data_IF_964112072357
#
_entry.id   IF_964112072357
#
_cell.length_a   1.000
_cell.length_b   1.000
_cell.length_c   1.000
_cell.angle_alpha   90.00
_cell.angle_beta   90.00
_cell.angle_gamma   90.00
#
_symmetry.space_group_name_H-M   'P 1'
#
loop_
_entity.id
_entity.type
_entity.pdbx_description
1 polymer ?
#
# COMPACT_ATOMS: atom_id res chain seq x y z
N UNK A 1 -1.16 33.97 6.90
CA UNK A 1 0.29 34.46 6.60
C UNK A 1 -0.19 35.74 6.06
N UNK A 2 0.95 36.60 6.39
CA UNK A 2 1.01 38.07 5.46
C UNK A 2 1.64 37.67 4.84
N UNK A 3 2.07 38.31 3.42
CA UNK A 3 2.60 37.81 2.06
C UNK A 3 3.80 39.27 2.37
N UNK A 4 4.80 39.14 2.93
CA UNK A 4 5.91 39.78 3.08
C UNK A 4 6.55 39.91 1.56
N UNK A 5 6.50 39.34 0.64
CA UNK A 5 7.20 39.10 -0.41
C UNK A 5 7.15 40.84 -1.35
N UNK A 6 6.17 41.42 -1.21
CA UNK A 6 6.53 42.80 -1.48
C UNK A 6 7.54 43.79 -0.90
N UNK A 7 7.48 44.01 0.82
CA UNK A 7 8.52 44.28 1.58
C UNK A 7 9.74 44.27 1.21
N UNK A 8 9.93 42.47 0.97
CA UNK A 8 11.45 41.95 0.18
C UNK A 8 12.06 42.71 -0.66
N UNK A 9 11.16 42.25 -1.63
CA UNK A 9 11.33 42.95 -2.88
C UNK A 9 11.70 44.77 -2.62
N UNK A 10 11.11 45.04 -2.06
CA UNK A 10 11.75 46.80 -1.48
C UNK A 10 12.79 47.15 -1.46
N UNK A 11 13.36 46.22 -0.11
CA UNK A 11 14.37 46.43 0.50
C UNK A 11 15.73 45.70 -0.51
N UNK A 12 15.10 44.70 -0.89
CA UNK A 12 16.02 44.14 -2.29
C UNK A 12 16.58 45.01 -3.06
N UNK A 13 15.75 46.04 -3.51
CA UNK A 13 16.14 47.16 -4.35
C UNK A 13 16.57 48.31 -3.62
N UNK A 14 16.53 48.23 -2.81
CA UNK A 14 17.20 49.66 -1.48
C UNK A 14 18.62 49.15 -1.15
N UNK A 15 18.73 48.37 -1.20
CA UNK A 15 20.08 46.97 -0.78
C UNK A 15 21.31 46.53 -2.00
N UNK A 16 19.90 46.64 -2.70
CA UNK A 16 20.86 45.40 -4.20
C UNK A 16 21.77 46.55 -4.33
N UNK A 17 23.28 46.04 -4.87
CA UNK A 17 24.43 46.41 -5.13
C UNK A 17 23.95 47.75 -6.89
N UNK A 18 23.64 49.09 -6.44
CA UNK A 18 24.06 50.09 -7.10
C UNK A 18 25.41 50.56 -7.64
N UNK A 19 25.73 49.39 -8.85
CA UNK A 19 26.58 49.34 -9.82
C UNK A 19 27.79 48.80 -9.29
N UNK A 20 28.01 47.23 -9.05
CA UNK A 20 29.02 46.80 -8.84
C UNK A 20 29.41 45.92 -10.34
N UNK A 21 30.60 46.59 -11.57
CA UNK A 21 30.73 45.50 -12.74
C UNK A 21 30.24 44.34 -12.12
N UNK A 22 29.83 43.64 -12.25
CA UNK A 22 29.88 41.82 -12.45
C UNK A 22 31.59 41.32 -12.28
N UNK A 23 32.08 40.76 -11.51
CA UNK A 23 33.43 40.20 -11.57
C UNK A 23 33.04 39.16 -11.68
N UNK A 24 33.12 38.40 -13.05
CA UNK A 24 32.59 37.13 -13.73
C UNK A 24 33.48 36.02 -12.57
N UNK A 25 34.22 36.43 -12.23
CA UNK A 25 35.40 35.34 -11.36
C UNK A 25 35.36 34.67 -10.41
N UNK A 26 34.44 35.40 -9.80
CA UNK A 26 34.19 34.65 -8.64
C UNK A 26 32.29 33.65 -8.55
N UNK A 27 31.49 33.90 -9.41
CA UNK A 27 30.69 33.36 -8.77
C UNK A 27 30.64 32.13 -9.46
N UNK A 28 29.86 30.97 -9.07
CA UNK A 28 29.86 29.52 -9.30
C UNK A 28 29.43 29.70 -10.53
N UNK A 29 29.31 28.92 -11.73
CA UNK A 29 28.99 29.01 -13.02
C UNK A 29 27.25 29.01 -12.67
N UNK A 30 26.55 29.67 -13.58
CA UNK A 30 25.05 29.48 -13.32
C UNK A 30 25.00 28.38 -14.19
N UNK A 31 24.33 27.03 -13.46
CA UNK A 31 23.94 26.04 -13.32
C UNK A 31 23.63 26.04 -14.80
N UNK A 32 23.93 25.35 -15.91
CA UNK A 32 22.40 25.10 -17.06
C UNK A 32 21.81 24.27 -16.38
N UNK A 33 20.11 24.52 -16.45
CA UNK A 33 19.19 23.73 -16.55
C UNK A 33 19.46 22.62 -15.85
N UNK A 34 19.52 22.02 -14.16
CA UNK A 34 19.69 21.08 -13.59
C UNK A 34 18.39 19.85 -13.92
N UNK A 35 17.28 20.14 -14.51
CA UNK A 35 16.07 19.60 -14.17
C UNK A 35 16.23 18.42 -15.43
N UNK A 36 17.62 18.40 -16.20
CA UNK A 36 17.11 17.55 -17.26
C UNK A 36 17.33 15.39 -16.90
N UNK A 37 18.43 15.72 -15.39
CA UNK A 37 18.57 14.23 -15.67
C UNK A 37 17.80 14.11 -13.84
N UNK A 38 17.38 14.55 -13.64
CA UNK A 38 16.19 14.84 -12.14
C UNK A 38 15.75 14.16 -12.94
N UNK A 39 15.01 14.41 -14.08
CA UNK A 39 13.28 14.15 -14.78
C UNK A 39 13.70 12.71 -15.05
N UNK A 40 14.46 11.95 -15.15
CA UNK A 40 14.58 10.39 -15.33
C UNK A 40 13.97 10.11 -13.94
N UNK A 41 14.38 9.77 -12.94
CA UNK A 41 14.11 9.07 -11.39
C UNK A 41 12.87 9.16 -11.35
N UNK A 42 12.74 10.82 -11.06
CA UNK A 42 10.98 11.46 -11.02
C UNK A 42 10.04 10.96 -11.91
N UNK A 43 10.54 10.99 -13.03
CA UNK A 43 9.61 10.23 -14.01
C UNK A 43 9.43 9.18 -13.87
N UNK A 44 9.97 7.96 -13.90
CA UNK A 44 9.88 6.56 -13.11
C UNK A 44 9.00 6.43 -12.17
N UNK A 45 9.13 7.12 -10.99
CA UNK A 45 8.52 7.59 -9.54
C UNK A 45 7.24 7.75 -9.68
N UNK A 46 6.87 8.89 -10.93
CA UNK A 46 5.18 9.16 -11.03
C UNK A 46 5.22 8.01 -12.19
N UNK A 47 5.27 7.47 -12.88
CA UNK A 47 4.55 6.50 -13.81
C UNK A 47 4.52 5.29 -12.84
N UNK A 48 5.23 4.68 -11.89
CA UNK A 48 4.59 3.48 -10.90
C UNK A 48 3.80 4.06 -9.61
N UNK A 49 3.72 5.38 -9.24
CA UNK A 49 2.50 5.91 -8.76
C UNK A 49 1.78 5.93 -9.30
N UNK A 50 1.57 6.45 -10.85
CA UNK A 50 0.33 6.33 -11.34
C UNK A 50 -0.39 4.89 -11.48
N UNK A 51 0.87 3.92 -11.99
CA UNK A 51 0.03 2.35 -11.87
C UNK A 51 -0.64 2.12 -10.27
N UNK A 52 0.11 2.20 -9.53
CA UNK A 52 -0.06 1.72 -8.08
C UNK A 52 -1.66 2.88 -7.71
N UNK A 53 -1.57 4.23 -8.34
CA UNK A 53 -2.87 4.89 -7.89
C UNK A 53 -4.29 4.09 -8.68
N UNK A 54 -3.71 3.44 -10.27
CA UNK A 54 -4.84 2.51 -11.14
C UNK A 54 -5.07 1.67 -10.57
N UNK A 55 -4.08 0.69 -10.05
CA UNK A 55 -4.58 -0.24 -9.33
C UNK A 55 -5.63 -0.39 -8.12
N UNK A 56 -5.36 0.60 -7.80
CA UNK A 56 -5.63 0.94 -5.89
C UNK A 56 -7.31 1.33 -6.20
N UNK A 57 -7.80 2.15 -7.54
CA UNK A 57 -8.76 2.72 -7.64
C UNK A 57 -9.67 1.15 -8.91
N UNK A 58 -9.06 0.77 -9.23
CA UNK A 58 -9.07 -0.34 -10.00
C UNK A 58 -9.63 -1.46 -8.70
N UNK A 59 -9.25 -1.89 -7.95
CA UNK A 59 -9.66 -3.10 -7.29
C UNK A 59 -10.80 -2.53 -5.99
N UNK A 60 -10.73 -1.19 -5.94
CA UNK A 60 -11.86 -1.04 -5.26
C UNK A 60 -13.18 -0.80 -5.66
N UNK A 61 -13.07 -0.39 -7.18
CA UNK A 61 -14.24 -0.15 -8.20
C UNK A 61 -14.47 -1.85 -8.31
N UNK A 62 -13.66 -2.79 -8.52
CA UNK A 62 -14.15 -4.17 -8.74
C UNK A 62 -14.94 -4.96 -7.48
N UNK A 63 -14.68 -4.26 -6.03
CA UNK A 63 -14.68 -5.17 -5.32
C UNK A 63 -16.23 -5.51 -4.89
N UNK A 64 -17.09 -4.61 -5.22
CA UNK A 64 -18.48 -4.89 -5.12
C UNK A 64 -18.99 -6.08 -6.02
N UNK A 65 -18.45 -5.86 -7.26
CA UNK A 65 -18.62 -7.00 -8.11
C UNK A 65 -18.06 -8.49 -7.84
N UNK A 66 -16.96 -8.25 -7.30
CA UNK A 66 -16.15 -9.44 -7.25
C UNK A 66 -16.54 -10.03 -5.86
N UNK A 67 -16.91 -9.46 -4.89
CA UNK A 67 -17.68 -10.44 -3.57
C UNK A 67 -18.98 -10.64 -3.81
N UNK A 68 -20.00 -10.51 -5.15
CA UNK A 68 -21.34 -10.57 -5.85
C UNK A 68 -21.96 -9.60 -3.76
N UNK A 69 -21.45 -8.56 -3.52
CA UNK A 69 -22.52 -8.08 -2.60
C UNK A 69 -23.15 -7.27 -3.46
N UNK A 70 -24.37 -7.94 -3.04
CA UNK A 70 -25.64 -8.15 -3.79
C UNK A 70 -26.16 -6.31 -3.17
N UNK A 71 -26.43 -5.72 -3.81
CA UNK A 71 -27.18 -4.56 -3.26
C UNK A 71 -28.74 -5.02 -2.49
N UNK A 72 -29.03 -5.94 -1.20
CA UNK A 72 -29.78 -5.90 -0.48
C UNK A 72 -30.48 -5.14 -0.98
N UNK A 73 -31.49 -4.29 -1.37
CA UNK A 73 -31.94 -3.33 -1.52
C UNK A 73 -33.10 -3.70 -0.05
N UNK A 74 -32.64 -3.11 0.78
CA UNK A 74 -33.48 -2.34 2.43
C UNK A 74 -34.11 -1.84 1.70
N UNK A 75 -35.50 -2.14 1.29
CA UNK A 75 -36.42 -1.34 0.49
C UNK A 75 -37.41 -2.21 -0.16
N UNK A 76 -38.24 -3.34 0.98
CA UNK A 76 -39.68 -3.57 0.71
C UNK A 76 -39.96 -3.99 1.76
N UNK A 77 -40.16 -3.13 2.44
CA UNK A 77 -41.59 -3.19 3.61
C UNK A 77 -42.49 -2.22 2.46
N UNK A 78 -43.32 -3.34 1.91
CA UNK A 78 -44.73 -2.72 1.55
C UNK A 78 -45.89 -2.81 2.77
N UNK A 79 -46.27 -1.95 2.97
CA UNK A 79 -47.89 -2.20 3.34
C UNK A 79 -48.75 -2.43 2.57
N UNK A 80 -49.62 -3.17 2.80
CA UNK A 80 -50.80 -4.17 2.03
C UNK A 80 -51.79 -2.66 1.46
N UNK A 81 -51.68 -3.14 0.22
CA UNK A 81 -52.85 -2.23 -0.49
C UNK A 81 -53.19 -2.51 -1.70
N UNK A 82 -54.20 -3.11 -2.67
CA UNK A 82 -54.43 -3.33 -3.71
C UNK A 82 -53.97 -3.55 -5.35
N UNK A 83 -54.66 -4.80 -5.87
CA UNK A 83 -54.07 -4.90 -7.17
C UNK A 83 -54.66 -3.23 -8.19
N UNK A 84 -53.21 -4.00 -9.12
CA UNK A 84 -53.74 -3.32 -10.72
C UNK A 84 -52.60 -3.82 -11.46
N UNK A 85 -52.95 -4.77 -12.85
CA UNK A 85 -52.15 -5.50 -14.09
C UNK A 85 -51.56 -4.43 -14.53
N UNK A 86 -50.26 -4.46 -14.87
CA UNK A 86 -49.57 -3.55 -16.32
C UNK A 86 -48.43 -4.87 -16.19
N UNK A 87 -48.54 -4.83 -17.73
CA UNK A 87 -47.48 -5.95 -18.56
C UNK A 87 -46.43 -5.19 -19.35
N UNK A 88 -45.01 -5.59 -18.52
CA UNK A 88 -43.74 -5.92 -19.52
C UNK A 88 -43.03 -5.20 -19.54
N UNK A 89 -41.52 -5.51 -19.66
CA UNK A 89 -40.53 -4.61 -20.12
C UNK A 89 -39.64 -3.96 -19.71
N UNK A 90 -39.04 -4.11 -18.63
CA UNK A 90 -37.28 -4.26 -18.40
C UNK A 90 -36.63 -5.30 -17.92
N UNK A 91 -36.18 -5.96 -19.53
CA UNK A 91 -34.57 -6.76 -19.04
C UNK A 91 -33.76 -6.00 -18.74
N UNK A 92 -33.84 -6.00 -17.08
CA UNK A 92 -32.17 -5.17 -16.42
C UNK A 92 -30.93 -6.32 -16.51
N UNK A 93 -29.78 -6.23 -17.37
CA UNK A 93 -29.66 -6.72 -16.53
C UNK A 93 -28.09 -5.99 -15.79
N UNK A 94 -28.70 -6.05 -14.43
CA UNK A 94 -27.89 -5.70 -13.60
C UNK A 94 -27.83 -6.52 -12.02
N UNK A 95 -27.11 -7.34 -12.78
CA UNK A 95 -26.73 -8.51 -11.30
C UNK A 95 -24.62 -8.61 -11.98
N UNK A 96 -24.19 -7.21 -11.42
CA UNK A 96 -22.76 -7.28 -11.80
C UNK A 96 -22.07 -8.43 -11.36
N UNK A 97 -22.03 -9.38 -11.18
CA UNK A 97 -21.97 -10.53 -10.30
C UNK A 97 -20.46 -10.87 -11.14
N UNK A 98 -19.38 -10.84 -11.34
CA UNK A 98 -17.97 -11.92 -12.07
C UNK A 98 -18.43 -12.74 -12.17
N UNK A 99 -18.14 -13.84 -13.02
CA UNK A 99 -18.31 -15.50 -13.05
C UNK A 99 -16.96 -15.27 -12.37
N UNK A 100 -16.42 -16.88 -11.41
CA UNK A 100 -15.86 -17.18 -10.85
C UNK A 100 -13.83 -17.21 -12.00
N UNK A 101 -14.30 -17.42 -13.20
CA UNK A 101 -12.74 -17.33 -13.72
C UNK A 101 -12.66 -15.63 -14.11
N UNK A 102 -13.76 -14.88 -14.23
CA UNK A 102 -13.58 -13.78 -14.47
C UNK A 102 -12.67 -12.97 -12.89
N UNK A 103 -13.27 -13.24 -11.70
CA UNK A 103 -12.80 -13.13 -10.51
C UNK A 103 -10.87 -13.92 -10.41
N UNK A 104 -10.89 -14.78 -11.41
CA UNK A 104 -8.95 -14.75 -11.67
C UNK A 104 -8.53 -14.33 -11.83
N UNK A 105 -8.74 -14.26 -13.25
CA UNK A 105 -8.24 -13.46 -13.70
C UNK A 105 -8.09 -11.60 -13.80
N UNK A 106 -8.85 -10.86 -12.30
CA UNK A 106 -8.54 -9.81 -12.08
C UNK A 106 -7.58 -10.31 -10.51
N UNK A 107 -7.72 -11.22 -10.35
CA UNK A 107 -6.34 -11.94 -9.00
C UNK A 107 -5.46 -11.97 -9.68
N UNK A 108 -5.07 -12.51 -11.49
CA UNK A 108 -3.39 -12.39 -12.00
C UNK A 108 -3.24 -11.64 -12.33
N UNK A 109 -3.96 -10.44 -12.82
CA UNK A 109 -3.73 -9.36 -13.04
C UNK A 109 -3.22 -8.44 -12.15
N UNK A 110 -3.79 -8.24 -11.01
CA UNK A 110 -3.44 -7.23 -9.51
C UNK A 110 -2.22 -8.00 -9.29
N UNK A 111 -2.03 -9.25 -9.44
CA UNK A 111 -0.52 -9.78 -8.90
C UNK A 111 0.37 -9.56 -9.64
N UNK A 112 0.17 -9.70 -10.91
CA UNK A 112 1.27 -9.20 -12.16
C UNK A 112 1.55 -7.51 -11.80
N UNK A 113 0.56 -6.94 -11.75
CA UNK A 113 1.03 -5.22 -11.63
C UNK A 113 1.54 -5.08 -10.34
N UNK A 114 1.47 -5.37 -9.28
CA UNK A 114 2.03 -5.66 -7.72
C UNK A 114 3.47 -6.19 -8.01
N UNK A 115 3.78 -7.30 -9.13
CA UNK A 115 4.86 -7.45 -9.06
C UNK A 115 5.79 -6.66 -9.75
N UNK A 116 5.61 -6.72 -11.40
CA UNK A 116 5.83 -5.28 -11.86
C UNK A 116 6.35 -4.52 -10.97
N UNK A 117 5.08 -3.73 -10.57
CA UNK A 117 5.99 -2.34 -9.52
C UNK A 117 6.64 -2.51 -8.52
N UNK A 118 7.20 -4.24 -7.52
CA UNK A 118 7.61 -3.75 -6.98
C UNK A 118 9.14 -4.25 -7.75
N UNK A 119 9.34 -4.75 -8.59
CA UNK A 119 10.57 -5.14 -9.64
C UNK A 119 11.41 -3.50 -10.21
N UNK A 120 10.18 -2.97 -10.57
CA UNK A 120 10.22 -1.44 -11.17
C UNK A 120 11.24 -0.67 -9.50
N UNK A 121 10.22 -0.59 -8.50
CA UNK A 121 10.87 0.08 -7.24
C UNK A 121 12.59 -0.56 -6.90
N UNK A 122 12.68 -1.98 -7.12
CA UNK A 122 13.68 -2.54 -6.75
C UNK A 122 14.73 -1.84 -8.00
N UNK A 123 14.34 -1.82 -9.26
CA UNK A 123 15.79 -0.96 -9.82
C UNK A 123 16.22 0.55 -9.51
N UNK A 124 14.66 0.94 -8.76
CA UNK A 124 14.82 2.45 -8.77
C UNK A 124 15.88 2.15 -7.73
N UNK A 125 15.73 2.18 -6.34
CA UNK A 125 16.51 1.81 -5.49
C UNK A 125 18.35 1.61 -5.53
N UNK A 126 17.97 0.60 -6.73
CA UNK A 126 19.37 0.25 -7.27
C UNK A 126 20.25 0.97 -7.77
N UNK A 127 19.16 2.06 -8.53
CA UNK A 127 19.95 3.14 -9.10
C UNK A 127 19.99 3.72 -8.46
N UNK A 128 19.61 4.35 -7.33
CA UNK A 128 20.18 5.45 -6.79
C UNK A 128 21.08 4.80 -5.32
N UNK A 129 21.29 3.64 -4.98
CA UNK A 129 22.09 2.98 -4.36
C UNK A 129 23.55 2.67 -5.14
N UNK A 130 23.94 2.59 -6.28
CA UNK A 130 24.81 3.15 -7.27
C UNK A 130 25.34 4.55 -7.42
N UNK A 131 24.51 5.49 -7.29
CA UNK A 131 24.83 6.72 -6.82
C UNK A 131 25.17 7.04 -6.01
N UNK A 132 25.14 6.85 -4.68
CA UNK A 132 25.34 6.89 -3.70
C UNK A 132 26.84 6.32 -3.44
N UNK A 133 27.03 5.24 -3.65
CA UNK A 133 28.69 4.38 -4.16
C UNK A 133 29.43 4.81 -4.51
N UNK A 134 28.74 5.34 -6.00
CA UNK A 134 30.07 6.09 -6.68
C UNK A 134 30.28 7.67 -6.18
N UNK A 135 29.51 8.20 -5.51
CA UNK A 135 29.77 9.41 -4.80
C UNK A 135 31.07 9.23 -3.67
N UNK A 136 30.37 8.13 -2.75
CA UNK A 136 31.69 7.70 -2.24
C UNK A 136 33.09 7.26 -2.45
N UNK A 137 32.77 6.24 -3.24
CA UNK A 137 34.71 5.94 -3.63
C UNK A 137 34.97 6.96 -4.81
N UNK A 138 34.92 7.97 -5.51
CA UNK A 138 35.31 9.28 -5.82
C UNK A 138 36.80 9.63 -4.46
N UNK A 139 37.99 9.47 -5.26
CA UNK A 139 39.26 9.77 -4.37
C UNK A 139 39.46 11.52 -4.34
N UNK A 140 38.43 11.94 -5.31
CA UNK A 140 38.70 13.62 -5.46
C UNK A 140 37.63 13.84 -4.37
N UNK A 141 36.52 13.14 -4.06
CA UNK A 141 35.69 13.84 -3.12
C UNK A 141 35.88 13.77 -1.74
N UNK A 142 36.82 12.67 -0.97
CA UNK A 142 38.09 12.75 -0.06
C UNK A 142 38.83 13.94 0.26
N UNK A 143 39.06 14.65 -0.56
CA UNK A 143 40.36 15.60 -0.72
C UNK A 143 39.57 17.07 -0.67
N UNK A 144 37.98 17.24 -1.37
CA UNK A 144 37.47 18.58 -0.91
C UNK A 144 36.68 18.54 0.71
N UNK A 145 36.99 19.38 1.17
CA UNK A 145 36.53 19.83 2.14
C UNK A 145 34.59 19.42 2.13
N UNK A 146 33.77 18.95 2.79
CA UNK A 146 32.73 18.42 3.00
C UNK A 146 31.52 19.85 2.83
N UNK A 147 32.48 20.54 3.57
CA UNK A 147 31.85 22.00 3.81
C UNK A 147 31.65 22.47 2.32
N UNK A 148 32.41 22.56 1.00
CA UNK A 148 32.38 22.94 -0.07
C UNK A 148 31.43 21.85 -1.16
N UNK A 149 31.31 20.25 -0.37
CA UNK A 149 30.58 19.79 -2.01
C UNK A 149 29.05 20.22 -1.98
N UNK A 150 27.65 20.38 -2.48
CA UNK A 150 26.55 20.61 -2.73
C UNK A 150 25.78 20.14 -1.78
N UNK A 151 25.12 20.66 -0.86
CA UNK A 151 24.09 20.59 0.12
C UNK A 151 23.48 19.54 -0.52
N UNK A 152 22.67 19.71 -1.66
CA UNK A 152 22.11 19.20 -2.57
C UNK A 152 22.19 17.73 -2.64
N UNK A 153 23.33 16.74 -2.55
CA UNK A 153 23.60 15.55 -2.67
C UNK A 153 23.25 14.71 -1.47
N UNK A 154 23.40 14.75 -0.23
CA UNK A 154 22.58 14.87 1.03
C UNK A 154 21.20 14.44 1.09
N UNK A 155 20.75 15.80 0.70
CA UNK A 155 19.26 16.19 0.45
C UNK A 155 18.48 15.28 -0.40
N UNK A 156 18.95 15.20 -1.26
CA UNK A 156 18.52 14.86 -2.36
C UNK A 156 18.52 13.54 -2.41
N UNK A 157 19.46 12.48 -2.02
CA UNK A 157 19.49 11.25 -1.26
C UNK A 157 18.02 10.92 -0.41
N UNK A 158 18.20 11.60 1.13
CA UNK A 158 17.17 11.87 1.63
C UNK A 158 16.15 11.87 0.82
N UNK A 159 15.65 12.99 -0.04
CA UNK A 159 14.41 13.38 -0.52
C UNK A 159 14.26 11.81 -1.42
N UNK A 160 14.62 10.87 -2.03
CA UNK A 160 15.10 10.19 -3.25
C UNK A 160 14.33 8.94 -1.78
N UNK A 161 15.11 8.27 -1.08
CA UNK A 161 14.51 7.57 -0.15
C UNK A 161 13.77 7.67 0.09
N UNK A 162 13.64 9.08 0.68
CA UNK A 162 11.46 8.94 1.48
C UNK A 162 10.86 8.86 -0.32
N UNK A 163 10.79 9.11 -1.02
CA UNK A 163 10.23 8.93 -2.71
C UNK A 163 9.62 7.47 -2.82
N UNK A 164 10.91 6.60 -2.84
CA UNK A 164 10.71 5.37 -2.74
C UNK A 164 9.96 4.44 -1.62
N UNK A 165 10.17 5.11 -0.14
CA UNK A 165 9.69 4.60 0.72
C UNK A 165 7.80 4.75 0.73
N UNK A 166 7.56 6.10 0.23
CA UNK A 166 6.07 6.54 -0.20
C UNK A 166 5.80 5.43 -0.96
N UNK A 167 6.49 5.15 -2.10
CA UNK A 167 5.58 4.17 -3.39
C UNK A 167 5.86 2.77 -2.80
N UNK A 168 6.91 2.36 -2.11
CA UNK A 168 6.52 1.05 -1.33
C UNK A 168 5.95 1.04 0.02
N UNK A 169 5.05 1.90 0.53
CA UNK A 169 3.89 2.13 1.29
C UNK A 169 2.66 2.05 1.12
N UNK A 170 2.60 2.52 -0.92
CA UNK A 170 1.53 2.52 -1.06
C UNK A 170 1.04 1.31 -1.78
N UNK A 171 2.34 0.36 -2.46
CA UNK A 171 2.44 -0.20 -3.11
C UNK A 171 2.10 -2.03 -2.05
N UNK A 172 2.48 -1.18 -0.80
CA UNK A 172 2.07 -2.74 0.71
C UNK A 172 0.47 -2.29 0.52
N UNK A 173 0.01 -0.82 0.32
CA UNK A 173 -1.63 -0.87 0.95
C UNK A 173 -2.67 -1.35 -0.20
N UNK A 174 -1.84 -0.98 -1.39
CA UNK A 174 -2.90 -1.77 -2.59
C UNK A 174 -2.67 -3.48 -2.64
N UNK A 175 -1.76 -4.11 -1.75
CA UNK A 175 -1.19 -5.55 -1.75
C UNK A 175 -2.61 -5.79 -0.48
N UNK A 176 -2.33 -5.62 0.56
CA UNK A 176 -3.39 -5.38 1.35
C UNK A 176 -4.71 -5.39 0.98
N UNK A 177 -5.21 -4.55 0.20
CA UNK A 177 -6.72 -4.50 -0.07
C UNK A 177 -6.92 -5.94 -1.21
N UNK A 178 -6.05 -6.19 -2.01
CA UNK A 178 -6.04 -7.77 -2.68
C UNK A 178 -5.93 -8.70 -2.13
N UNK A 179 -5.33 -9.08 -0.57
CA UNK A 179 -5.38 -10.06 0.20
C UNK A 179 -6.47 -9.75 0.90
N UNK A 180 -6.98 -8.61 1.17
CA UNK A 180 -8.40 -8.71 2.20
C UNK A 180 -9.12 -9.44 0.95
N UNK A 181 -9.74 -8.99 -0.51
CA UNK A 181 -10.63 -9.69 -1.01
C UNK A 181 -10.36 -10.98 -0.94
N UNK A 182 -9.42 -11.71 -1.73
CA UNK A 182 -9.42 -12.68 -1.30
C UNK A 182 -9.70 -13.29 -0.61
N UNK A 183 -9.22 -13.02 0.98
CA UNK A 183 -9.50 -13.95 1.94
C UNK A 183 -11.07 -13.57 1.81
N UNK A 184 -11.66 -12.58 1.80
CA UNK A 184 -13.43 -12.50 1.86
C UNK A 184 -13.98 -13.73 0.65
N UNK A 185 -13.18 -13.96 -0.23
CA UNK A 185 -13.65 -14.83 -1.06
C UNK A 185 -13.78 -16.56 -0.81
N UNK A 186 -12.18 -16.87 -0.40
CA UNK A 186 -12.23 -17.83 0.65
C UNK A 186 -13.39 -18.09 1.46
N UNK A 187 -13.11 -17.06 2.65
CA UNK A 187 -14.28 -17.49 3.65
C UNK A 187 -15.37 -17.82 3.28
N UNK A 188 -16.09 -17.19 2.15
CA UNK A 188 -17.66 -16.99 1.35
C UNK A 188 -17.72 -18.29 1.17
N UNK A 189 -17.00 -18.76 0.40
CA UNK A 189 -16.93 -20.61 -0.04
C UNK A 189 -16.49 -21.39 1.34
N UNK A 190 -16.10 -21.13 1.80
CA UNK A 190 -15.85 -21.71 3.05
C UNK A 190 -17.22 -21.88 3.97
N UNK A 191 -18.08 -20.62 4.21
CA UNK A 191 -19.35 -20.66 4.56
C UNK A 191 -20.18 -21.31 3.80
N UNK A 192 -20.69 -21.42 2.28
CA UNK A 192 -21.17 -22.00 1.84
C UNK A 192 -21.09 -23.41 1.39
N UNK A 193 -20.18 -24.16 1.95
CA UNK A 193 -19.63 -25.41 1.86
C UNK A 193 -20.32 -25.96 3.31
N UNK A 194 -20.10 -25.16 4.27
CA UNK A 194 -20.86 -25.52 5.41
C UNK A 194 -22.02 -25.67 5.65
N UNK A 195 -22.89 -24.55 5.20
CA UNK A 195 -24.37 -24.52 4.55
C UNK A 195 -24.96 -25.89 3.62
N UNK A 196 -24.04 -26.22 2.64
CA UNK A 196 -24.26 -26.86 2.27
C UNK A 196 -24.46 -28.71 2.47
N UNK A 197 -23.18 -29.10 3.35
CA UNK A 197 -22.89 -29.90 4.29
C UNK A 197 -24.18 -30.48 5.42
N UNK A 198 -24.17 -29.06 5.76
CA UNK A 198 -25.57 -28.72 7.10
C UNK A 198 -27.37 -28.94 6.69
N UNK A 199 -27.50 -28.66 5.23
CA UNK A 199 -28.82 -28.71 4.93
C UNK A 199 -29.68 -30.12 4.35
N UNK A 200 -28.91 -30.63 4.30
CA UNK A 200 -29.82 -32.17 3.89
C UNK A 200 -30.53 -32.21 5.30
N UNK A 201 -29.75 -32.14 6.43
CA UNK A 201 -30.67 -32.52 7.74
C UNK A 201 -31.91 -31.98 7.91
N UNK A 202 -32.50 -31.23 7.39
CA UNK A 202 -33.14 -30.45 8.34
C UNK A 202 -35.08 -30.28 7.08
N UNK A 203 -34.94 -30.98 6.42
CA UNK A 203 -36.04 -30.97 5.11
C UNK A 203 -36.33 -32.78 4.89
N UNK A 204 -36.74 -33.09 5.95
CA UNK A 204 -37.29 -34.60 5.48
C UNK A 204 -38.32 -34.88 6.68
N UNK A 205 -39.07 -33.75 6.68
CA UNK A 205 -39.94 -34.11 7.65
C UNK A 205 -41.35 -34.01 6.36
N UNK A 206 -42.41 -34.81 5.98
CA UNK A 206 -43.67 -34.51 5.19
C UNK A 206 -44.57 -34.49 6.50
N UNK A 207 -45.06 -33.03 5.56
CA UNK A 207 -45.76 -32.17 6.45
C UNK A 207 -47.15 -32.97 6.05
N UNK A 208 -48.05 -33.80 6.74
CA UNK A 208 -49.12 -34.26 6.46
C UNK A 208 -50.39 -33.00 7.34
N UNK A 209 -51.23 -32.67 6.11
CA UNK A 209 -52.29 -32.31 6.47
C UNK A 209 -53.45 -32.69 7.33
N UNK A 210 -53.92 -31.42 8.61
CA UNK A 210 -54.80 -31.77 9.39
C UNK A 210 -56.35 -32.17 8.93
N UNK A 211 -57.15 -33.60 8.34
CA UNK A 211 -58.23 -33.22 8.48
C UNK A 211 -59.09 -34.04 9.49
N UNK A 212 -59.95 -33.16 9.76
CA UNK A 212 -60.59 -33.78 11.10
C UNK A 212 -61.67 -34.97 10.70
N UNK A 213 -61.57 -36.00 12.14
CA UNK A 213 -62.69 -36.97 12.18
C UNK A 213 -62.55 -37.12 13.86
N UNK A 214 -63.93 -36.99 14.50
CA UNK A 214 -64.62 -37.21 15.48
C UNK A 214 -65.17 -38.85 15.36
N UNK A 215 -65.23 -38.78 16.86
CA UNK A 215 -66.00 -40.03 17.26
C UNK A 215 -65.14 -41.25 17.57
N UNK A 216 -65.16 -41.07 19.52
CA UNK A 216 -65.45 -42.06 20.37
C UNK A 216 -64.91 -43.97 20.15
N UNK A 217 -64.39 -44.32 20.53
CA UNK A 217 -64.34 -45.72 21.78
C UNK A 217 -63.44 -45.62 22.69
N UNK A 218 -63.64 -46.30 23.94
CA UNK A 218 -62.93 -46.42 24.96
C UNK A 218 -62.53 -48.22 25.27
N UNK A 219 -61.39 -48.34 25.42
CA UNK A 219 -60.94 -49.19 26.21
C UNK A 219 -58.93 -50.04 25.98
N UNK A 220 -59.15 -50.08 27.51
CA UNK A 220 -57.91 -50.91 28.30
C UNK A 220 -56.22 -50.35 27.94
N UNK A 221 -56.00 -49.36 28.80
CA UNK A 221 -54.96 -49.75 29.65
C UNK A 221 -54.20 -50.78 28.99
N UNK A 222 -52.80 -50.81 29.13
CA UNK A 222 -51.61 -51.17 29.95
C UNK A 222 -50.45 -50.92 29.24
N UNK A 223 -49.24 -50.62 29.29
CA UNK A 223 -47.75 -50.51 29.74
C UNK A 223 -47.16 -51.26 28.36
N UNK A 224 -46.77 -50.58 27.75
CA UNK A 224 -45.20 -50.69 27.26
C UNK A 224 -44.16 -49.34 26.54
N UNK A 225 -43.56 -48.75 27.87
CA UNK A 225 -42.33 -48.22 28.36
C UNK A 225 -41.46 -49.26 27.93
N UNK A 226 -41.30 -49.23 26.56
CA UNK A 226 -39.98 -50.02 26.37
C UNK A 226 -39.12 -48.92 24.94
N UNK A 227 -37.92 -48.39 25.66
CA UNK A 227 -36.81 -48.40 25.01
C UNK A 227 -36.96 -48.23 23.84
N UNK A 228 -36.95 -47.07 22.76
CA UNK A 228 -37.05 -47.27 21.72
C UNK A 228 -34.99 -47.42 21.09
N UNK A 229 -34.37 -48.77 21.85
CA UNK A 229 -33.36 -49.02 20.80
C UNK A 229 -33.65 -48.83 19.58
N UNK A 230 -31.92 -47.84 19.53
CA UNK A 230 -32.03 -47.74 17.93
C UNK A 230 -31.07 -49.16 17.59
N UNK A 231 -31.88 -49.86 17.37
CA UNK A 231 -31.22 -51.25 17.35
C UNK A 231 -30.61 -51.35 15.74
N UNK A 232 -29.48 -51.72 14.86
CA UNK A 232 -28.60 -51.22 14.10
C UNK A 232 -29.38 -52.36 13.07
N UNK A 233 -30.52 -51.95 12.18
CA UNK A 233 -31.12 -52.61 11.30
C UNK A 233 -30.93 -51.89 9.91
N UNK A 234 -29.64 -51.55 9.61
CA UNK A 234 -29.45 -50.74 8.39
C UNK A 234 -30.08 -51.45 7.22
N UNK A 235 -30.21 -52.79 7.26
CA UNK A 235 -30.42 -53.72 6.28
C UNK A 235 -32.43 -53.76 5.64
N UNK A 236 -33.30 -53.29 7.05
CA UNK A 236 -34.72 -53.32 6.82
C UNK A 236 -34.81 -52.15 5.99
N UNK A 237 -34.77 -50.82 6.17
CA UNK A 237 -34.49 -49.68 5.02
C UNK A 237 -34.44 -49.70 3.49
N UNK A 238 -33.30 -50.80 3.16
CA UNK A 238 -32.31 -51.30 2.11
C UNK A 238 -33.79 -51.77 1.05
N UNK A 239 -34.38 -52.65 1.80
CA UNK A 239 -35.51 -53.69 1.08
C UNK A 239 -36.79 -53.22 1.02
N UNK A 240 -37.00 -51.59 1.61
CA UNK A 240 -38.02 -51.21 1.41
C UNK A 240 -38.23 -49.78 0.20
N UNK A 241 -37.27 -49.58 -0.30
CA UNK A 241 -36.55 -49.27 -1.37
C UNK A 241 -37.32 -49.80 -2.45
N UNK A 242 -38.23 -48.92 -4.05
CA UNK A 242 -37.98 -49.18 -4.87
C UNK A 242 -36.95 -49.36 -5.72
N UNK A 243 -36.25 -50.09 -6.67
CA UNK A 243 -35.11 -50.39 -7.37
C UNK A 243 -34.95 -48.98 -7.97
N UNK A 244 -35.66 -48.03 -8.31
CA UNK A 244 -35.56 -46.63 -9.26
C UNK A 244 -35.15 -45.99 -7.85
N UNK A 245 -35.43 -46.07 -6.69
CA UNK A 245 -34.80 -44.87 -5.95
C UNK A 245 -34.01 -45.49 -5.30
N UNK A 246 -33.23 -46.88 -5.18
CA UNK A 246 -31.76 -47.16 -4.71
C UNK A 246 -31.33 -46.51 -6.17
N UNK A 247 -31.48 -46.99 -7.51
CA UNK A 247 -30.52 -45.77 -8.61
C UNK A 247 -30.56 -44.60 -8.25
N UNK A 248 -31.55 -44.24 -7.56
CA UNK A 248 -31.30 -42.62 -7.31
C UNK A 248 -30.61 -42.11 -6.60
N UNK A 249 -30.55 -43.03 -5.12
CA UNK A 249 -29.79 -42.62 -4.29
C UNK A 249 -28.19 -42.87 -4.69
N UNK A 250 -28.23 -44.00 -5.15
CA UNK A 250 -26.89 -44.14 -6.01
C UNK A 250 -25.94 -43.47 -6.57
N UNK A 251 -27.16 -42.61 -7.56
CA UNK A 251 -26.85 -41.25 -8.50
C UNK A 251 -26.25 -39.89 -7.67
N UNK A 252 -27.35 -39.72 -6.67
CA UNK A 252 -26.75 -38.74 -5.77
C UNK A 252 -25.48 -39.00 -4.92
N UNK A 253 -25.15 -39.95 -4.31
CA UNK A 253 -24.38 -40.03 -3.48
C UNK A 253 -23.10 -40.06 -4.82
N UNK A 254 -23.05 -40.35 -5.69
CA UNK A 254 -22.16 -40.61 -6.90
C UNK A 254 -22.11 -38.84 -6.99
N UNK A 255 -23.23 -38.45 -7.08
CA UNK A 255 -22.70 -36.58 -7.35
C UNK A 255 -22.30 -36.10 -6.05
N UNK A 256 -22.98 -36.23 -5.25
CA UNK A 256 -22.44 -35.56 -3.86
C UNK A 256 -20.74 -35.82 -3.42
N UNK A 257 -20.12 -37.05 -3.99
CA UNK A 257 -18.71 -37.50 -3.96
C UNK A 257 -17.98 -36.09 -4.95
N UNK A 258 -18.48 -36.30 -6.03
CA UNK A 258 -17.82 -35.43 -7.47
C UNK A 258 -18.40 -34.02 -6.63
N UNK A 259 -18.69 -33.62 -6.19
CA UNK A 259 -18.85 -32.03 -5.87
C UNK A 259 -17.92 -31.97 -4.66
N UNK A 260 -18.01 -32.57 -3.84
CA UNK A 260 -16.48 -32.75 -2.61
C UNK A 260 -15.34 -32.83 -3.06
N UNK A 261 -14.98 -33.99 -4.29
CA UNK A 261 -14.04 -33.68 -4.98
C UNK A 261 -13.79 -32.27 -5.59
N UNK A 262 -14.20 -31.73 -6.65
CA UNK A 262 -14.24 -30.40 -7.29
C UNK A 262 -14.61 -29.74 -6.06
N UNK A 263 -15.01 -29.50 -4.82
CA UNK A 263 -14.91 -28.32 -4.06
C UNK A 263 -13.87 -28.38 -3.06
N UNK A 264 -12.57 -29.62 -2.63
CA UNK A 264 -11.31 -29.71 -2.28
C UNK A 264 -10.29 -29.22 -3.42
N UNK A 265 -10.86 -29.42 -4.59
CA UNK A 265 -9.47 -28.97 -4.93
C UNK A 265 -9.61 -27.46 -5.74
N UNK A 266 -10.76 -26.75 -5.66
CA UNK A 266 -10.95 -25.12 -5.09
C UNK A 266 -10.71 -24.62 -3.52
N UNK A 267 -10.32 -25.61 -2.74
CA UNK A 267 -10.10 -24.78 -1.65
C UNK A 267 -8.49 -25.65 -1.15
N UNK A 268 -8.06 -26.09 -2.21
CA UNK A 268 -6.12 -26.52 -2.11
C UNK A 268 -6.05 -25.84 -3.24
N UNK A 269 -6.52 -24.91 -4.32
CA UNK A 269 -6.01 -23.96 -5.45
C UNK A 269 -6.04 -22.78 -4.55
N UNK A 270 -7.23 -22.36 -3.88
CA UNK A 270 -7.42 -20.87 -3.12
C UNK A 270 -6.56 -21.32 -2.33
N UNK A 271 -5.96 -21.97 -1.21
CA UNK A 271 -5.19 -22.10 -0.03
C UNK A 271 -3.38 -22.19 -1.16
N UNK A 272 -3.48 -22.30 -2.05
CA UNK A 272 -2.25 -22.49 -2.78
C UNK A 272 -2.30 -20.20 -3.13
N UNK A 273 -3.25 -19.78 -4.19
CA UNK A 273 -3.00 -18.73 -4.30
C UNK A 273 -2.82 -17.85 -2.91
N UNK A 274 -3.98 -18.12 -1.77
CA UNK A 274 -3.81 -17.20 -0.80
C UNK A 274 -2.06 -17.14 0.32
N UNK A 275 -1.68 -18.43 -0.12
CA UNK A 275 0.01 -18.59 0.71
C UNK A 275 0.62 -17.66 -0.96
N UNK A 276 0.98 -17.60 -1.31
CA UNK A 276 1.64 -17.12 -2.43
C UNK A 276 1.16 -15.63 -2.09
N UNK A 277 0.50 -14.89 -1.61
CA UNK A 277 0.06 -13.53 -1.84
C UNK A 277 0.57 -13.37 -0.13
N UNK A 278 0.13 -14.15 0.94
CA UNK A 278 0.75 -13.90 2.17
C UNK A 278 2.43 -13.67 1.86
N UNK A 279 3.28 -14.85 0.82
CA UNK A 279 4.74 -14.68 1.14
C UNK A 279 5.22 -13.23 -0.04
N UNK A 280 4.21 -12.68 -0.70
CA UNK A 280 4.64 -11.43 -1.18
C UNK A 280 4.34 -10.23 -0.72
N UNK A 281 3.62 -10.06 0.39
CA UNK A 281 2.97 -9.47 1.26
C UNK A 281 3.88 -9.27 2.55
N UNK A 282 4.78 -10.82 2.61
CA UNK A 282 5.39 -10.69 3.49
C UNK A 282 6.90 -9.83 3.31
N UNK A 283 7.44 -10.83 1.94
CA UNK A 283 8.57 -10.00 1.60
C UNK A 283 8.42 -8.34 1.56
N UNK A 284 7.08 -8.18 0.93
CA UNK A 284 7.02 -6.19 1.08
C UNK A 284 7.50 -5.64 2.36
N UNK A 285 6.47 -6.08 3.29
CA UNK A 285 6.42 -5.64 4.89
C UNK A 285 7.91 -5.76 5.07
N UNK A 286 8.71 -6.69 5.48
CA UNK A 286 10.02 -6.67 5.18
C UNK A 286 10.70 -5.52 4.83
N UNK A 287 10.51 -5.62 3.19
CA UNK A 287 11.39 -4.43 2.86
C UNK A 287 10.77 -3.12 3.11
N UNK A 288 9.82 -2.73 3.68
CA UNK A 288 9.35 -1.49 3.58
C UNK A 288 10.09 -1.28 5.34
N UNK A 289 9.85 -2.70 6.28
CA UNK A 289 10.90 -2.03 7.49
C UNK A 289 12.33 -1.79 7.10
N UNK A 290 13.04 -2.58 6.28
CA UNK A 290 14.07 -2.47 6.15
C UNK A 290 14.47 -1.13 5.34
N UNK A 291 13.81 -0.70 4.58
CA UNK A 291 13.83 0.97 4.00
C UNK A 291 13.32 2.33 4.91
N UNK A 292 12.35 1.89 5.77
CA UNK A 292 12.16 2.74 6.49
C UNK A 292 13.26 3.52 7.94
N UNK A 293 14.18 2.08 8.23
CA UNK A 293 15.19 2.47 8.78
C UNK A 293 16.04 3.18 8.29
N UNK A 294 16.45 2.77 6.84
CA UNK A 294 16.98 3.36 5.99
C UNK A 294 17.00 4.89 5.47
N UNK A 295 16.08 5.19 5.47
CA UNK A 295 15.35 6.91 4.96
C UNK A 295 15.53 7.10 6.28
N UNK A 296 15.09 6.73 7.84
CA UNK A 296 15.69 7.44 9.40
C UNK A 296 16.86 7.91 8.90
N UNK A 297 17.62 6.89 8.89
CA UNK A 297 18.89 7.17 8.28
C UNK A 297 19.30 8.57 7.88
N UNK A 298 19.54 8.16 6.59
CA UNK A 298 19.18 9.34 5.75
C UNK A 298 18.95 10.70 5.81
N UNK A 299 17.69 10.66 6.68
CA UNK A 299 17.19 12.15 6.91
C UNK A 299 18.10 12.47 8.20
N UNK A 300 18.50 11.53 8.95
CA UNK A 300 19.33 11.86 10.38
C UNK A 300 20.56 12.42 9.66
N UNK A 301 21.10 11.76 8.76
CA UNK A 301 22.19 12.20 8.32
C UNK A 301 22.38 13.59 7.74
N UNK A 302 21.61 13.72 6.71
CA UNK A 302 21.12 14.99 6.13
C UNK A 302 20.69 15.73 6.94
N UNK A 303 20.29 16.30 8.07
CA UNK A 303 19.86 17.16 8.94
C UNK A 303 21.30 17.39 9.74
N UNK A 304 21.59 16.39 10.31
CA UNK A 304 22.94 16.92 10.79
C UNK A 304 24.41 17.66 9.83
N UNK A 305 24.23 16.87 8.78
CA UNK A 305 25.02 17.68 7.52
C UNK A 305 24.55 19.09 7.54
N UNK A 306 23.25 19.33 7.25
CA UNK A 306 22.55 21.12 7.67
C UNK A 306 23.18 21.45 7.95
N UNK A 307 23.38 21.23 9.28
CA UNK A 307 23.44 21.85 10.58
C UNK A 307 25.10 22.20 10.84
N UNK A 308 25.86 21.17 10.96
CA UNK A 308 27.22 21.22 9.94
C UNK A 308 28.06 22.98 9.33
N UNK A 309 27.24 22.67 8.49
CA UNK A 309 27.31 23.17 7.35
C UNK A 309 26.91 25.16 7.78
N UNK A 310 25.94 24.86 8.42
CA UNK A 310 25.12 26.20 8.95
C UNK A 310 26.61 26.48 10.00
N UNK A 311 27.11 25.90 10.73
CA UNK A 311 28.20 26.51 11.99
C UNK A 311 29.60 26.40 11.26
N UNK A 312 29.86 25.68 10.15
CA UNK A 312 30.99 26.06 9.00
C UNK A 312 30.93 27.74 8.95
N UNK A 313 29.74 27.85 7.83
CA UNK A 313 29.61 29.61 7.37
C UNK A 313 29.59 30.20 8.56
N UNK A 314 29.03 30.31 9.82
CA UNK A 314 29.11 30.95 11.10
C UNK A 314 30.67 31.27 11.00
N UNK A 315 31.64 30.06 11.04
CA UNK A 315 32.98 29.90 11.52
C UNK A 315 33.36 30.96 10.30
N UNK A 316 33.55 30.50 9.12
CA UNK A 316 33.65 31.17 8.36
C UNK A 316 33.58 32.66 8.23
N UNK A 317 32.54 33.06 8.73
CA UNK A 317 32.71 34.64 8.83
C UNK A 317 33.33 35.36 10.11
N UNK A 318 33.32 34.37 11.51
CA UNK A 318 33.74 34.93 12.19
C UNK A 318 35.67 34.23 11.72
N UNK A 319 35.56 34.23 11.33
CA UNK A 319 36.99 34.11 11.05
C UNK A 319 37.79 35.27 9.98
N UNK A 320 36.77 35.37 9.26
CA UNK A 320 36.44 36.76 8.15
C UNK A 320 36.71 38.09 8.81
N UNK A 321 35.92 37.83 10.04
CA UNK A 321 36.14 39.24 11.15
C UNK A 321 37.35 39.32 11.75
N UNK A 322 37.74 38.22 12.14
CA UNK A 322 39.19 37.95 13.25
C UNK A 322 40.55 38.50 12.33
N UNK A 323 40.51 38.11 11.21
CA UNK A 323 41.33 38.36 10.06
C UNK A 323 41.10 39.95 9.57
N UNK A 324 40.30 40.37 9.86
CA UNK A 324 39.84 41.91 9.25
C UNK A 324 40.89 42.88 10.57
N UNK A 325 40.32 42.13 11.95
CA UNK A 325 40.72 42.94 13.04
C UNK A 325 42.13 42.95 13.28
N UNK A 326 42.38 41.65 13.14
CA UNK A 326 44.40 40.80 13.38
C UNK A 326 44.87 42.11 12.05
N UNK A 327 44.75 42.25 10.94
CA UNK A 327 45.09 43.16 9.98
C UNK A 327 45.15 44.66 10.53
N UNK A 328 43.78 45.33 11.06
CA UNK A 328 44.15 46.71 11.91
C UNK A 328 45.09 47.11 12.86
N UNK A 329 44.93 45.35 13.79
CA UNK A 329 46.14 45.74 14.93
C UNK A 329 47.34 45.93 14.67
N UNK A 330 47.46 44.79 13.69
CA UNK A 330 49.44 45.12 12.69
C UNK A 330 49.50 46.23 12.36
N UNK A 331 48.61 46.83 11.75
CA UNK A 331 48.90 48.28 11.18
C UNK A 331 49.04 49.45 12.21
N UNK A 332 48.64 49.42 13.26
CA UNK A 332 48.49 50.21 14.46
C UNK A 332 49.65 50.02 14.91
N UNK A 333 50.18 49.04 14.92
CA UNK A 333 51.30 48.53 15.75
C UNK A 333 53.09 48.86 14.95
N UNK A 334 52.71 48.67 13.59
CA UNK A 334 53.95 49.38 12.67
C UNK A 334 53.71 50.91 12.68
N UNK A 335 52.05 51.42 12.72
CA UNK A 335 52.41 52.77 12.84
C UNK A 335 53.33 53.42 13.94
N UNK A 336 52.70 52.78 15.33
CA UNK A 336 53.01 53.16 16.66
C UNK A 336 54.92 52.53 16.83
N UNK A 337 55.02 51.84 16.59
CA UNK A 337 56.53 51.37 16.35
C UNK A 337 57.54 52.39 15.35
N UNK A 338 56.54 52.62 13.89
CA UNK A 338 57.30 54.19 13.62
C UNK A 338 57.80 55.87 13.61
N UNK A 339 56.68 55.64 15.00
CA UNK A 339 56.54 56.88 15.78
C UNK A 339 57.89 56.84 16.89
N UNK A 340 57.55 55.47 17.31
CA UNK A 340 59.06 55.24 18.41
C UNK A 340 60.35 55.41 18.07
N UNK A 341 60.43 54.98 16.85
CA UNK A 341 61.75 54.72 16.15
C UNK A 341 61.87 56.94 15.74
N UNK A 342 61.28 57.31 15.35
CA UNK A 342 61.35 58.86 14.76
C UNK A 342 61.57 59.65 16.45
N UNK A 343 61.18 58.97 17.44
CA UNK A 343 61.27 59.87 18.58
C UNK A 343 62.32 59.48 19.09
N UNK A 344 62.97 58.63 18.98
CA UNK A 344 64.41 57.81 19.47
C UNK A 344 65.56 58.77 18.57
N UNK A 345 65.52 58.78 17.36
CA UNK A 345 65.99 59.69 16.28
C UNK A 345 65.86 60.85 16.66
N UNK A 346 65.00 61.41 17.45
CA UNK A 346 64.49 62.86 17.37
C UNK A 346 65.55 63.59 18.63
N UNK A 347 65.85 62.18 19.77
CA UNK A 347 66.22 62.41 21.14
C UNK A 347 67.76 62.69 21.08
N UNK A 348 68.68 61.36 20.40
CA UNK A 348 69.99 61.17 19.53
C UNK A 348 70.38 62.25 18.38
#
# INVERSE_FOLDING_TARGET
>A
MVDITPEFRKILNEVGPQNEKTREDILPPVKKNPKFVQNEFTREAYQIASHISNLRTYLLSVRRAYLNLSRHSIGSVKSTGSASTWKNQTDQPSVNTLTDKERDEIDLHAKTIIQQCLDRIKLLEESEHVRQNTHLNNPLSMLLPTALLPEEHDLLAAHRSSIIWLLNMKLTEVSKIQKDQQKARIMKELAKRESVLYKPASKSAPSASPSLIDVDSEKDIRNKTNSVVIDGREDDFEESLSAEQKMMLDMENVSILKELETTLDQVTQAEKALMEISTLQSVLSNHLAVQTQQTDRLYAEAVATTERVQEGNLMLTKARQRASDARKGILIFLILASFVLLFLDWFD
#
